data_IF_309814465288
#
_entry.id   IF_309814465288
#
_cell.length_a   1.000
_cell.length_b   1.000
_cell.length_c   1.000
_cell.angle_alpha   90.00
_cell.angle_beta   90.00
_cell.angle_gamma   90.00
#
_symmetry.space_group_name_H-M   'P 1'
#
loop_
_entity.id
_entity.type
_entity.pdbx_description
1 polymer ?
#
# COMPACT_ATOMS: atom_id res chain seq x y z
N UNK A 1 -6.52 -29.49 4.64
CA UNK A 1 -6.63 -28.24 5.58
C UNK A 1 -5.90 -28.82 7.27
N UNK A 2 -6.28 -30.21 7.91
CA UNK A 2 -5.94 -30.58 8.80
C UNK A 2 -4.31 -30.98 8.72
N UNK A 3 -3.61 -31.13 7.43
CA UNK A 3 -2.48 -31.27 7.35
C UNK A 3 -1.40 -30.40 8.06
N UNK A 4 -2.02 -28.81 7.94
CA UNK A 4 -1.40 -27.60 8.26
C UNK A 4 -1.54 -27.64 9.90
N UNK A 5 -2.23 -28.32 10.42
CA UNK A 5 -2.35 -28.22 12.19
C UNK A 5 -1.57 -29.44 13.04
N UNK A 6 -1.35 -29.99 12.15
CA UNK A 6 -0.22 -31.32 12.06
C UNK A 6 1.40 -30.56 12.08
N UNK A 7 1.57 -29.84 11.64
CA UNK A 7 2.94 -29.06 11.14
C UNK A 7 3.30 -28.48 13.11
N UNK A 8 5.10 -28.86 13.08
CA UNK A 8 5.10 -28.14 14.53
C UNK A 8 4.59 -26.74 14.43
N UNK A 9 4.63 -26.47 15.84
CA UNK A 9 4.02 -25.35 16.28
C UNK A 9 5.40 -24.29 16.14
N UNK A 10 6.64 -24.10 16.01
CA UNK A 10 7.17 -23.45 15.59
C UNK A 10 7.10 -22.93 13.59
N UNK A 11 6.44 -24.44 13.05
CA UNK A 11 6.24 -24.09 11.76
C UNK A 11 5.14 -23.08 11.30
N UNK A 12 4.48 -23.23 12.24
CA UNK A 12 2.76 -22.82 12.06
C UNK A 12 2.97 -21.12 12.92
N UNK A 13 4.28 -20.85 13.61
CA UNK A 13 4.66 -19.74 13.74
C UNK A 13 5.20 -18.56 12.89
N UNK A 14 6.25 -19.65 12.12
CA UNK A 14 6.62 -19.10 10.62
C UNK A 14 5.28 -18.54 9.64
N UNK A 15 4.44 -19.50 9.71
CA UNK A 15 3.62 -19.34 8.55
C UNK A 15 2.79 -17.50 8.82
N UNK A 16 2.25 -18.33 10.21
CA UNK A 16 1.38 -16.90 10.48
C UNK A 16 2.11 -15.65 10.63
N UNK A 17 3.39 -15.83 11.67
CA UNK A 17 3.74 -14.42 11.41
C UNK A 17 4.23 -13.86 10.01
N UNK A 18 4.85 -14.65 9.19
CA UNK A 18 5.25 -14.33 7.61
C UNK A 18 4.47 -13.42 7.53
N UNK A 19 3.31 -14.35 7.09
CA UNK A 19 1.90 -14.11 6.17
C UNK A 19 1.28 -12.67 7.07
N UNK A 20 1.37 -12.27 8.14
CA UNK A 20 1.19 -10.92 8.37
C UNK A 20 2.11 -9.98 8.32
N UNK A 21 3.41 -10.15 8.68
CA UNK A 21 4.69 -9.74 8.26
C UNK A 21 4.37 -8.97 6.71
N UNK A 22 4.03 -10.25 5.79
CA UNK A 22 4.09 -9.73 4.29
C UNK A 22 2.68 -8.75 4.33
N UNK A 23 1.22 -9.26 4.98
CA UNK A 23 0.13 -8.37 4.85
C UNK A 23 1.03 -6.60 5.48
N UNK A 24 1.33 -6.91 6.36
CA UNK A 24 1.76 -5.56 6.85
C UNK A 24 3.06 -4.66 6.29
N UNK A 25 3.79 -4.95 5.47
CA UNK A 25 4.86 -4.56 4.61
C UNK A 25 4.30 -4.39 3.21
N UNK A 26 3.43 -5.02 2.63
CA UNK A 26 3.21 -4.92 1.32
C UNK A 26 1.52 -4.37 1.38
N UNK A 27 0.93 -4.19 2.46
CA UNK A 27 -0.32 -3.69 2.38
C UNK A 27 -0.71 -2.25 1.08
N UNK A 28 -1.59 -2.27 0.42
CA UNK A 28 -1.88 -1.32 -0.82
C UNK A 28 -0.91 -1.51 -1.81
N UNK A 29 0.06 -2.60 -1.84
CA UNK A 29 1.07 -2.79 -3.13
C UNK A 29 0.76 -4.48 -3.75
N UNK A 30 0.10 -5.15 -3.38
CA UNK A 30 -0.13 -6.67 -3.68
C UNK A 30 -0.52 -6.79 -4.96
N UNK A 31 -0.97 -6.38 -5.95
CA UNK A 31 -1.48 -6.58 -7.43
C UNK A 31 -0.50 -7.55 -7.55
N UNK A 32 1.00 -7.10 -8.26
CA UNK A 32 1.84 -7.55 -9.02
C UNK A 32 2.99 -8.62 -8.23
N UNK A 33 2.73 -9.14 -6.75
CA UNK A 33 3.58 -10.24 -6.45
C UNK A 33 2.61 -11.73 -7.06
N UNK A 34 3.74 -12.57 -7.41
CA UNK A 34 3.06 -13.85 -8.24
C UNK A 34 3.39 -14.96 -6.63
N UNK A 35 2.31 -16.07 -7.23
CA UNK A 35 2.11 -16.87 -5.77
C UNK A 35 3.87 -17.42 -4.93
N UNK A 36 4.76 -17.65 -5.93
CA UNK A 36 5.78 -18.09 -5.49
C UNK A 36 6.79 -16.85 -5.01
N UNK A 37 6.54 -15.74 -5.06
CA UNK A 37 7.00 -14.54 -4.59
C UNK A 37 6.24 -14.50 -3.02
N UNK A 38 4.80 -14.45 -2.79
CA UNK A 38 4.36 -14.59 -1.87
C UNK A 38 4.63 -15.57 -0.73
N UNK A 39 4.80 -16.72 -0.82
CA UNK A 39 5.96 -17.75 -0.32
C UNK A 39 7.01 -17.71 -0.30
N UNK A 40 7.84 -16.71 -0.52
CA UNK A 40 9.62 -16.19 -0.74
C UNK A 40 8.90 -15.61 0.43
N UNK A 41 8.51 -14.18 0.76
CA UNK A 41 8.31 -13.22 1.03
C UNK A 41 7.75 -13.57 2.79
N UNK A 42 7.06 -14.59 2.85
CA UNK A 42 6.69 -15.53 3.84
C UNK A 42 7.46 -16.42 4.26
N UNK A 43 8.53 -16.91 3.39
CA UNK A 43 9.67 -17.64 4.12
C UNK A 43 10.74 -16.64 5.09
N UNK A 44 10.55 -15.55 4.26
CA UNK A 44 12.05 -14.46 4.28
C UNK A 44 11.69 -14.24 6.06
N UNK A 45 10.33 -13.70 6.16
CA UNK A 45 10.23 -13.05 7.31
C UNK A 45 10.01 -14.01 8.54
N UNK A 46 9.11 -15.38 8.37
CA UNK A 46 9.21 -15.97 9.17
C UNK A 46 10.33 -17.00 9.91
N UNK A 47 11.23 -17.01 8.71
CA UNK A 47 12.69 -16.98 9.06
C UNK A 47 13.65 -15.97 10.11
N UNK A 48 13.25 -14.89 9.60
CA UNK A 48 13.28 -13.64 11.40
C UNK A 48 12.92 -14.07 12.26
N UNK A 49 11.55 -14.58 12.57
CA UNK A 49 10.46 -15.22 13.87
C UNK A 49 11.57 -16.70 14.09
N UNK A 50 12.37 -17.50 13.69
CA UNK A 50 12.74 -18.48 13.69
C UNK A 50 13.99 -18.48 14.73
N UNK A 51 14.95 -17.61 13.85
CA UNK A 51 16.38 -16.55 14.50
C UNK A 51 15.72 -15.98 15.83
N UNK A 52 15.13 -15.14 15.93
CA UNK A 52 14.09 -14.87 16.88
C UNK A 52 14.66 -15.41 18.09
N UNK A 53 13.18 -16.62 17.84
CA UNK A 53 12.81 -17.71 18.75
C UNK A 53 14.72 -17.94 19.37
N UNK A 54 14.82 -18.79 18.11
CA UNK A 54 16.42 -19.61 18.48
C UNK A 54 17.68 -18.49 19.42
N UNK A 55 17.66 -17.33 19.37
CA UNK A 55 18.64 -16.25 19.60
C UNK A 55 17.70 -16.05 21.37
N UNK A 56 16.66 -16.17 21.53
CA UNK A 56 16.12 -15.87 22.47
C UNK A 56 16.10 -16.41 23.74
N UNK A 57 16.00 -18.43 23.05
CA UNK A 57 16.29 -19.58 23.80
C UNK A 57 17.49 -19.50 24.64
N UNK A 58 18.55 -19.21 23.97
CA UNK A 58 19.91 -18.99 24.36
C UNK A 58 20.35 -18.13 24.92
N UNK A 59 19.61 -16.93 24.70
CA UNK A 59 20.03 -15.37 25.73
C UNK A 59 18.97 -15.89 26.96
N UNK A 60 17.55 -16.61 27.51
CA UNK A 60 17.10 -16.98 28.52
C UNK A 60 18.23 -18.18 29.10
N UNK A 61 18.63 -18.85 28.43
CA UNK A 61 20.08 -19.96 29.06
C UNK A 61 21.13 -19.16 30.06
N UNK A 62 21.58 -18.62 29.05
CA UNK A 62 22.23 -17.61 29.69
C UNK A 62 21.57 -16.78 31.04
N UNK A 63 20.95 -16.00 31.12
CA UNK A 63 20.51 -15.37 32.13
C UNK A 63 19.54 -16.00 33.61
N UNK A 64 19.23 -17.29 33.28
CA UNK A 64 18.53 -18.31 33.72
C UNK A 64 17.23 -17.72 34.44
N UNK A 65 16.24 -17.61 33.27
CA UNK A 65 15.03 -16.55 34.00
C UNK A 65 13.78 -17.55 33.60
N UNK A 66 13.56 -18.88 34.36
CA UNK A 66 12.55 -20.03 33.75
C UNK A 66 11.29 -19.31 33.78
N UNK A 67 10.78 -17.83 34.34
CA UNK A 67 9.92 -17.62 33.71
C UNK A 67 9.07 -17.53 32.56
N UNK A 68 10.27 -16.80 32.20
CA UNK A 68 9.89 -16.57 30.41
C UNK A 68 10.65 -17.66 29.54
N UNK A 69 10.41 -18.92 29.93
CA UNK A 69 10.80 -20.26 29.17
C UNK A 69 9.30 -21.01 28.91
N UNK A 70 8.03 -20.13 29.40
CA UNK A 70 6.97 -20.70 28.82
C UNK A 70 6.46 -20.66 27.17
N UNK A 71 6.45 -21.61 26.83
CA UNK A 71 6.17 -22.25 25.10
C UNK A 71 5.20 -21.00 24.65
N UNK A 72 4.50 -20.03 25.27
CA UNK A 72 3.10 -19.56 24.82
C UNK A 72 4.32 -17.63 24.86
N UNK A 73 4.65 -17.63 25.78
CA UNK A 73 5.95 -16.12 25.46
C UNK A 73 6.86 -16.73 24.38
N UNK A 74 7.19 -17.79 24.18
CA UNK A 74 7.92 -17.78 23.18
C UNK A 74 7.39 -17.60 21.88
N UNK A 75 6.50 -18.61 21.50
CA UNK A 75 5.54 -18.18 20.56
C UNK A 75 4.82 -17.32 20.48
N UNK A 76 4.43 -16.25 21.54
CA UNK A 76 3.68 -15.06 21.03
C UNK A 76 5.21 -14.03 20.47
N UNK A 77 6.19 -14.08 21.13
CA UNK A 77 7.43 -13.38 20.58
C UNK A 77 7.79 -13.57 19.22
N UNK A 78 7.89 -14.96 19.00
CA UNK A 78 8.03 -15.11 16.95
C UNK A 78 6.86 -14.74 16.29
N UNK A 79 6.38 -14.30 16.62
CA UNK A 79 5.23 -13.38 15.87
C UNK A 79 5.31 -11.98 15.68
N UNK A 80 5.36 -11.77 17.03
CA UNK A 80 5.65 -10.15 17.47
C UNK A 80 6.55 -9.64 16.50
N UNK A 81 7.90 -10.29 16.35
CA UNK A 81 9.45 -9.77 16.00
C UNK A 81 9.07 -9.59 14.28
N UNK A 82 8.66 -10.62 13.64
CA UNK A 82 8.48 -10.85 12.40
C UNK A 82 7.79 -9.52 12.27
N UNK A 83 6.30 -9.03 12.35
CA UNK A 83 5.85 -8.07 12.38
C UNK A 83 6.68 -6.93 12.57
N UNK A 84 7.31 -6.70 13.61
CA UNK A 84 8.05 -5.80 13.70
C UNK A 84 9.02 -5.10 12.82
N UNK A 85 9.65 -6.12 11.94
CA UNK A 85 10.81 -6.42 11.23
C UNK A 85 10.30 -5.92 9.96
N UNK A 86 8.53 -6.16 9.64
CA UNK A 86 7.64 -5.76 8.87
C UNK A 86 7.80 -4.38 8.82
N UNK A 87 7.21 -3.59 9.72
CA UNK A 87 7.03 -2.15 9.69
C UNK A 87 8.39 -1.45 9.41
N UNK A 88 9.47 -1.75 10.36
CA UNK A 88 10.70 -1.12 10.17
C UNK A 88 11.00 -0.98 8.74
N UNK A 89 11.34 -2.42 8.18
CA UNK A 89 11.25 -2.53 6.59
C UNK A 89 9.93 -1.66 5.64
N UNK A 90 9.45 -1.31 5.92
CA UNK A 90 8.21 -0.66 5.27
C UNK A 90 8.75 0.51 5.42
N UNK A 91 8.92 1.28 6.83
CA UNK A 91 9.17 2.46 6.86
C UNK A 91 11.12 2.84 6.30
N UNK A 92 11.63 2.13 6.65
CA UNK A 92 13.12 2.80 6.47
C UNK A 92 13.97 1.69 5.53
N UNK A 93 13.44 0.45 5.40
CA UNK A 93 14.73 -0.02 4.68
C UNK A 93 14.42 -0.13 3.38
N UNK A 94 12.76 -0.41 3.11
CA UNK A 94 12.49 -0.43 1.18
C UNK A 94 13.38 0.93 1.03
N UNK A 95 12.80 1.97 1.50
CA UNK A 95 13.52 3.24 0.91
C UNK A 95 15.18 3.32 0.82
N UNK A 96 15.83 2.59 1.84
CA UNK A 96 17.46 2.72 1.74
C UNK A 96 18.02 1.89 0.58
N UNK A 97 17.42 0.62 0.56
CA UNK A 97 17.86 -0.31 -0.51
C UNK A 97 17.13 0.06 -2.03
N UNK A 98 16.23 0.84 -2.07
CA UNK A 98 16.20 1.13 -3.58
C UNK A 98 16.75 2.09 -3.90
N UNK A 99 17.29 3.53 -2.65
CA UNK A 99 18.20 4.29 -3.28
C UNK A 99 19.65 3.74 -3.70
N UNK A 100 20.02 2.47 -2.71
CA UNK A 100 21.29 1.90 -2.47
C UNK A 100 21.28 1.20 -4.33
N UNK A 101 20.34 0.76 -4.41
CA UNK A 101 19.75 -0.37 -5.74
C UNK A 101 20.68 1.12 -7.18
N UNK A 102 19.60 2.32 -6.76
CA UNK A 102 19.38 2.89 -7.95
C UNK A 102 20.95 3.88 -7.97
N UNK A 103 21.65 4.09 -6.83
CA UNK A 103 22.79 4.23 -6.80
C UNK A 103 24.04 3.15 -7.76
N UNK A 104 23.62 2.31 -7.19
CA UNK A 104 24.80 1.12 -7.76
C UNK A 104 24.31 0.79 -9.48
N UNK A 105 22.82 0.26 -9.62
CA UNK A 105 22.95 0.29 -11.10
C UNK A 105 22.47 1.36 -11.77
N UNK A 106 22.48 2.48 -11.36
CA UNK A 106 22.43 3.80 -12.26
C UNK A 106 21.25 3.72 -13.08
N UNK A 107 20.26 2.83 -12.77
CA UNK A 107 18.73 2.94 -13.43
C UNK A 107 17.57 3.80 -12.29
N UNK A 108 16.85 4.43 -13.76
CA UNK A 108 15.86 4.94 -13.08
C UNK A 108 14.73 4.29 -12.90
N UNK A 109 14.61 2.62 -13.44
CA UNK A 109 13.52 2.07 -13.30
C UNK A 109 13.13 1.47 -11.50
N UNK A 110 11.67 2.15 -11.35
CA UNK A 110 11.40 2.41 -10.16
C UNK A 110 10.62 1.05 -9.38
N UNK A 111 10.76 -0.23 -10.50
CA UNK A 111 10.68 -1.36 -9.91
C UNK A 111 9.02 -2.16 -9.55
N UNK A 112 8.06 -1.18 -9.75
CA UNK A 112 6.59 -1.57 -10.29
C UNK A 112 6.10 -1.39 -11.78
N UNK A 113 5.03 -1.95 -11.28
CA UNK A 113 4.42 -2.77 -12.49
C UNK A 113 3.78 -1.91 -13.61
N UNK A 114 3.66 -0.49 -13.12
CA UNK A 114 3.06 0.15 -14.43
C UNK A 114 3.31 1.94 -13.70
N UNK A 115 3.76 2.17 -14.67
CA UNK A 115 3.27 4.12 -14.26
C UNK A 115 2.69 4.71 -13.57
N UNK A 116 1.59 4.19 -13.72
CA UNK A 116 0.18 4.15 -12.84
C UNK A 116 0.64 4.35 -11.29
N UNK A 117 1.02 3.46 -11.08
CA UNK A 117 1.55 2.63 -9.83
C UNK A 117 2.79 3.62 -9.20
N UNK A 118 3.92 3.97 -9.67
CA UNK A 118 4.55 5.05 -9.50
C UNK A 118 4.10 6.06 -9.16
N UNK A 119 3.24 7.04 -9.93
CA UNK A 119 2.43 8.15 -10.03
C UNK A 119 1.62 8.16 -8.70
N UNK A 120 0.56 6.83 -8.31
CA UNK A 120 0.30 7.11 -6.89
C UNK A 120 0.40 6.51 -5.68
N UNK A 121 1.43 6.48 -6.24
CA UNK A 121 2.33 5.89 -4.50
C UNK A 121 3.55 6.90 -4.29
N UNK A 122 3.86 8.14 -4.80
CA UNK A 122 4.78 8.91 -4.88
C UNK A 122 4.36 9.91 -3.26
N UNK A 123 4.93 9.72 -2.30
CA UNK A 123 4.39 10.53 -1.11
C UNK A 123 4.74 11.70 -1.11
N UNK A 124 4.76 12.65 0.04
CA UNK A 124 4.93 13.71 -0.09
C UNK A 124 4.42 14.54 -1.21
N UNK A 125 3.58 14.38 -1.65
CA UNK A 125 3.10 15.65 -3.10
C UNK A 125 1.27 15.87 -2.67
N UNK A 126 0.68 17.08 -2.73
CA UNK A 126 -0.07 18.01 -3.22
C UNK A 126 -1.04 17.65 -4.60
N UNK A 127 -1.80 17.02 -4.47
CA UNK A 127 -3.00 17.10 -5.78
C UNK A 127 -3.46 18.38 -6.07
N UNK A 128 -3.04 19.33 -6.74
CA UNK A 128 -3.92 20.29 -6.93
C UNK A 128 -4.84 20.58 -8.15
N UNK A 129 -5.18 19.12 -9.06
CA UNK A 129 -5.64 19.20 -10.30
C UNK A 129 -5.81 17.97 -10.92
N UNK A 130 -7.17 17.06 -10.74
CA UNK A 130 -7.43 15.94 -11.89
C UNK A 130 -8.47 16.35 -12.91
N UNK A 131 -7.97 15.89 -14.04
CA UNK A 131 -8.93 16.09 -15.13
C UNK A 131 -8.98 14.28 -15.75
N UNK A 132 -10.08 14.09 -15.99
CA UNK A 132 -10.17 12.48 -16.60
C UNK A 132 -11.09 12.53 -17.83
N UNK A 133 -10.67 11.99 -18.80
CA UNK A 133 -10.88 12.44 -19.73
C UNK A 133 -11.35 10.82 -20.66
N UNK A 134 -12.65 10.54 -20.47
CA UNK A 134 -13.58 9.35 -21.15
C UNK A 134 -13.35 9.01 -22.43
N UNK A 135 -13.45 7.50 -22.93
CA UNK A 135 -13.33 7.68 -23.91
C UNK A 135 -14.95 7.96 -25.25
N UNK A 136 -15.91 8.37 -24.21
CA UNK A 136 -17.07 8.82 -25.14
C UNK A 136 -16.66 10.58 -25.69
N UNK A 137 -15.41 11.24 -24.87
CA UNK A 137 -15.00 12.19 -25.05
C UNK A 137 -15.64 13.32 -23.86
N UNK A 138 -16.30 12.75 -22.68
CA UNK A 138 -16.87 13.81 -21.72
C UNK A 138 -15.17 13.91 -20.88
N UNK A 139 -14.60 15.17 -20.48
CA UNK A 139 -13.70 15.19 -19.47
C UNK A 139 -14.15 15.57 -18.54
N UNK A 140 -13.96 15.09 -17.12
CA UNK A 140 -14.49 15.15 -15.89
C UNK A 140 -13.56 16.01 -15.21
N UNK A 141 -13.90 17.08 -14.61
CA UNK A 141 -12.43 17.73 -13.74
C UNK A 141 -12.76 18.26 -12.33
N UNK A 142 -12.02 18.51 -11.69
CA UNK A 142 -11.72 18.24 -10.11
C UNK A 142 -10.67 19.41 -9.79
N UNK A 143 -11.06 20.56 -9.41
CA UNK A 143 -10.12 21.68 -9.54
C UNK A 143 -11.24 22.84 -7.83
N UNK A 144 -10.22 23.22 -7.02
CA UNK A 144 -9.34 23.03 -7.00
C UNK A 144 -9.34 21.83 -5.87
N UNK A 145 -8.58 20.54 -5.56
CA UNK A 145 -8.56 19.23 -4.89
C UNK A 145 -8.26 19.50 -3.56
N UNK A 146 -7.24 20.57 -3.49
CA UNK A 146 -7.48 21.17 -1.90
C UNK A 146 -8.83 20.98 -0.98
N UNK A 147 -9.99 21.62 -1.70
CA UNK A 147 -10.99 22.15 -1.29
C UNK A 147 -11.84 20.73 -0.59
N UNK A 148 -11.05 19.28 -0.89
CA UNK A 148 -11.66 17.70 -0.68
C UNK A 148 -10.68 17.08 0.19
N UNK A 149 -9.70 17.83 0.52
CA UNK A 149 -9.17 17.01 1.66
C UNK A 149 -9.90 16.21 2.86
N UNK A 150 -10.86 17.48 3.30
CA UNK A 150 -11.35 16.59 4.26
C UNK A 150 -12.60 16.35 4.17
N UNK A 151 -12.80 15.65 3.41
CA UNK A 151 -14.19 15.18 2.77
C UNK A 151 -14.02 13.33 3.27
N UNK A 152 -14.74 12.55 3.62
CA UNK A 152 -15.04 11.29 3.88
C UNK A 152 -13.76 10.85 3.11
N UNK A 153 -13.74 10.63 1.60
CA UNK A 153 -12.73 9.59 0.78
C UNK A 153 -11.88 10.29 0.32
N UNK A 154 -11.21 11.36 1.19
CA UNK A 154 -10.00 12.25 1.09
C UNK A 154 -10.37 13.30 -0.47
N UNK A 155 -9.17 13.72 -1.47
CA UNK A 155 -9.45 14.52 -1.95
C UNK A 155 -9.58 13.83 -3.27
N UNK A 156 -8.95 12.77 -3.62
CA UNK A 156 -9.48 12.14 -4.87
C UNK A 156 -9.04 10.22 -4.19
N UNK A 157 -9.79 9.87 -5.37
CA UNK A 157 -9.37 7.88 -4.59
C UNK A 157 -8.94 7.19 -5.97
N UNK A 158 -7.94 7.07 -5.93
CA UNK A 158 -7.19 6.24 -7.10
C UNK A 158 -6.56 4.49 -7.08
N UNK A 159 -7.57 4.05 -7.56
CA UNK A 159 -7.72 2.41 -7.85
C UNK A 159 -6.15 1.88 -8.44
N UNK A 160 -6.16 0.91 -7.62
CA UNK A 160 -4.51 0.32 -8.25
C UNK A 160 -4.93 -0.27 -9.39
N UNK A 161 -6.33 -0.98 -10.11
CA UNK A 161 -6.30 -1.44 -10.90
C UNK A 161 -6.75 -0.23 -12.40
N UNK A 162 -6.26 0.94 -11.91
CA UNK A 162 -6.13 2.17 -12.82
C UNK A 162 -7.60 3.05 -12.72
N UNK A 163 -9.15 2.45 -11.29
CA UNK A 163 -10.26 3.32 -11.76
C UNK A 163 -9.74 4.55 -11.05
N UNK A 164 -10.71 5.39 -10.99
CA UNK A 164 -10.83 6.84 -10.21
C UNK A 164 -11.84 7.65 -9.78
N UNK A 165 -11.91 8.05 -8.07
CA UNK A 165 -12.42 8.49 -7.71
C UNK A 165 -12.36 9.85 -7.14
N UNK A 166 -13.47 10.53 -8.03
CA UNK A 166 -13.29 12.05 -7.90
C UNK A 166 -14.58 12.96 -7.91
N UNK A 167 -14.42 13.99 -7.09
CA UNK A 167 -15.30 15.01 -6.79
C UNK A 167 -15.40 16.07 -7.99
N UNK A 168 -16.66 15.75 -9.08
CA UNK A 168 -16.46 16.23 -10.26
C UNK A 168 -16.92 17.85 -9.91
N UNK A 169 -16.05 18.62 -9.92
CA UNK A 169 -16.46 20.59 -10.29
C UNK A 169 -17.25 21.01 -11.78
N UNK A 170 -16.28 20.41 -12.60
CA UNK A 170 -16.53 20.85 -13.79
C UNK A 170 -16.60 19.34 -15.52
N UNK A 171 -17.62 19.77 -16.04
CA UNK A 171 -18.09 18.77 -16.61
C UNK A 171 -17.98 19.54 -18.30
N UNK A 172 -16.76 18.60 -19.12
CA UNK A 172 -17.12 19.42 -20.36
C UNK A 172 -17.12 18.33 -21.51
N UNK A 173 -18.30 18.00 -21.65
CA UNK A 173 -18.43 17.45 -23.06
C UNK A 173 -17.66 17.25 -24.48
N UNK A 174 -17.95 16.35 -25.32
CA UNK A 174 -17.40 16.25 -26.69
C UNK A 174 -17.80 17.78 -27.72
N UNK A 175 -16.70 17.86 -27.87
CA UNK A 175 -17.24 19.32 -28.74
C UNK A 175 -18.49 20.60 -27.88
N UNK A 176 -18.19 21.04 -26.98
CA UNK A 176 -19.41 21.72 -25.88
C UNK A 176 -18.39 22.68 -25.18
N UNK A 177 -19.30 23.50 -24.80
CA UNK A 177 -18.76 24.47 -23.66
C UNK A 177 -19.12 23.55 -22.33
N UNK A 178 -17.47 23.59 -21.44
CA UNK A 178 -17.94 23.00 -20.58
C UNK A 178 -18.68 23.74 -19.37
N UNK A 179 -19.59 22.70 -18.45
CA UNK A 179 -20.33 23.66 -17.36
C UNK A 179 -19.96 23.15 -15.80
N UNK A 180 -20.16 24.04 -15.15
CA UNK A 180 -19.90 23.44 -13.34
C UNK A 180 -21.13 22.49 -13.28
N UNK A 181 -20.49 21.04 -12.86
CA UNK A 181 -21.40 20.54 -12.02
C UNK A 181 -22.01 20.96 -11.01
N UNK A 182 -23.49 20.38 -11.47
CA UNK A 182 -24.74 20.76 -10.25
C UNK A 182 -24.91 20.32 -8.68
N UNK A 183 -24.90 20.56 -8.04
CA UNK A 183 -24.92 19.91 -6.55
C UNK A 183 -23.60 18.97 -6.21
N UNK A 184 -22.53 19.46 -6.16
CA UNK A 184 -21.75 18.56 -5.31
C UNK A 184 -21.75 18.72 -4.22
N UNK A 185 -22.32 19.42 -3.51
CA UNK A 185 -22.51 19.21 -1.77
C UNK A 185 -24.14 19.35 -1.94
N UNK A 186 -25.03 18.57 -1.08
CA UNK A 186 -26.48 18.80 -0.84
C UNK A 186 -26.64 18.53 0.61
N UNK A 187 -27.90 18.27 0.86
CA UNK A 187 -28.55 18.36 2.35
C UNK A 187 -28.16 16.53 2.56
N UNK A 188 -28.32 15.82 1.44
CA UNK A 188 -27.95 14.37 1.51
C UNK A 188 -26.63 14.12 1.34
N UNK A 189 -25.86 15.09 1.96
CA UNK A 189 -24.16 15.21 1.58
C UNK A 189 -23.55 15.17 0.57
N UNK A 190 -21.98 15.00 0.27
CA UNK A 190 -21.26 15.19 -0.81
C UNK A 190 -21.34 13.73 -1.65
N UNK A 191 -21.14 14.20 -2.70
CA UNK A 191 -21.81 13.88 -4.55
C UNK A 191 -19.95 12.65 -5.03
N UNK A 192 -19.01 11.70 -4.30
CA UNK A 192 -18.21 11.42 -5.47
C UNK A 192 -18.70 10.15 -6.50
N UNK A 193 -17.44 10.53 -7.50
CA UNK A 193 -18.13 10.04 -9.22
C UNK A 193 -16.87 8.55 -8.81
N UNK A 194 -17.31 7.33 -9.07
CA UNK A 194 -16.54 6.70 -9.41
C UNK A 194 -16.62 6.57 -11.27
N UNK A 195 -15.29 6.50 -11.23
CA UNK A 195 -14.93 6.13 -12.76
C UNK A 195 -14.19 4.64 -13.04
N UNK A 196 -15.33 3.77 -14.15
CA UNK A 196 -14.57 2.44 -14.24
C UNK A 196 -13.25 2.68 -15.20
N UNK A 197 -11.94 1.92 -14.79
CA UNK A 197 -10.84 1.60 -15.75
C UNK A 197 -10.68 1.84 -17.63
N UNK A 198 -11.84 0.76 -17.87
CA UNK A 198 -12.16 0.61 -18.87
C UNK A 198 -13.40 1.78 -20.04
N UNK A 199 -13.65 2.90 -19.03
CA UNK A 199 -14.35 3.85 -19.30
C UNK A 199 -13.41 5.44 -19.84
N UNK A 200 -11.81 5.09 -19.04
CA UNK A 200 -11.32 6.43 -18.69
C UNK A 200 -9.94 6.19 -20.23
N UNK A 201 -9.96 7.27 -21.14
CA UNK A 201 -8.73 7.27 -21.84
C UNK A 201 -7.74 8.06 -21.30
N UNK A 202 -7.52 8.84 -20.71
CA UNK A 202 -7.03 9.81 -20.40
C UNK A 202 -7.05 10.25 -18.98
N UNK A 203 -6.22 10.09 -18.24
CA UNK A 203 -5.83 10.86 -16.65
C UNK A 203 -4.56 11.68 -16.52
N UNK A 204 -5.23 13.42 -16.32
CA UNK A 204 -4.65 14.46 -16.46
C UNK A 204 -4.25 14.92 -14.94
N UNK A 205 -3.00 14.71 -14.05
CA UNK A 205 -3.42 15.32 -12.97
C UNK A 205 -2.41 16.59 -12.80
N UNK A 206 -2.68 17.06 -11.80
CA UNK A 206 -1.34 18.11 -11.52
C UNK A 206 -1.20 18.08 -9.89
N UNK A 207 0.16 18.31 -9.81
CA UNK A 207 0.63 18.69 -7.77
C UNK A 207 1.70 19.16 -7.49
N UNK A 208 1.54 19.72 -6.70
CA UNK A 208 2.89 20.42 -5.85
C UNK A 208 3.87 19.95 -5.20
N UNK A 209 4.66 20.24 -4.75
CA UNK A 209 5.34 19.55 -3.81
C UNK A 209 4.71 20.38 -2.44
N UNK A 210 4.80 19.17 -1.64
CA UNK A 210 4.42 19.92 -0.46
C UNK A 210 5.38 20.73 0.58
N UNK A 211 4.96 21.81 0.77
CA UNK A 211 6.20 23.12 1.88
C UNK A 211 5.94 21.87 2.78
N UNK A 212 7.15 22.06 3.60
CA UNK A 212 7.40 21.25 4.75
C UNK A 212 7.24 23.06 5.78
#
# INVERSE_FOLDING_TARGET
MNELLELSWRTQVVLIGGYLSYIIAYSGRRESHTTTDVLGIILCFGGIGLISIGSLERLFELCSVDWLRSDYVLGSLGVMMPTISAIVWRRTIAQKTKRLLSFLTQDKEDGLPSAWSTIIQKENLEYAQLVVTLKNGYSYESYPLGDFNNYPNGPCVFGSDGSVGMYITYITPLDQEGRQAESLIDADGIRITYIPKDQIAEIDFRRKARER
#
